data_IF_057876772316
#
_entry.id   IF_057876772316
#
_cell.length_a   1.000
_cell.length_b   1.000
_cell.length_c   1.000
_cell.angle_alpha   90.00
_cell.angle_beta   90.00
_cell.angle_gamma   90.00
#
_symmetry.space_group_name_H-M   'P 1'
#
loop_
_entity.id
_entity.type
_entity.pdbx_description
1 polymer ?
#
# COMPACT_ATOMS: atom_id res chain seq x y z
N UNK A 1 5.29 -42.95 15.51
CA UNK A 1 5.73 -41.78 15.85
C UNK A 1 5.43 -41.01 14.82
N UNK A 2 4.59 -39.51 15.19
CA UNK A 2 3.97 -38.79 14.42
C UNK A 2 3.74 -39.06 13.22
N UNK A 3 2.34 -38.93 12.90
CA UNK A 3 1.29 -37.69 11.94
C UNK A 3 0.74 -36.86 12.14
N UNK A 4 1.72 -35.79 11.80
CA UNK A 4 0.94 -34.37 12.49
C UNK A 4 1.64 -33.46 11.39
N UNK A 5 0.99 -33.42 10.33
CA UNK A 5 1.65 -32.30 9.38
C UNK A 5 0.62 -32.57 8.05
N UNK A 6 -1.05 -32.13 8.60
CA UNK A 6 -2.37 -31.61 7.46
C UNK A 6 -2.66 -31.22 7.95
N UNK A 7 -3.06 -30.28 8.98
CA UNK A 7 -4.23 -29.51 9.46
C UNK A 7 -3.25 -27.80 8.91
N UNK A 8 -2.47 -27.02 9.04
CA UNK A 8 -1.84 -26.49 8.49
C UNK A 8 -2.48 -25.73 7.34
N UNK A 9 -2.14 -26.71 6.39
CA UNK A 9 -2.78 -25.95 4.80
C UNK A 9 -3.77 -26.01 4.35
N UNK A 10 -4.74 -26.77 5.05
CA UNK A 10 -6.29 -26.12 5.21
C UNK A 10 -6.95 -25.42 5.33
N UNK A 11 -6.42 -24.63 7.24
CA UNK A 11 -7.18 -23.67 7.65
C UNK A 11 -6.45 -22.07 6.76
N UNK A 12 -5.33 -22.01 6.17
CA UNK A 12 -4.95 -21.21 5.33
C UNK A 12 -5.61 -20.92 3.81
N UNK A 13 -5.84 -21.94 3.21
CA UNK A 13 -6.56 -22.13 2.12
C UNK A 13 -8.12 -21.34 2.47
N UNK A 14 -8.82 -21.93 3.47
CA UNK A 14 -10.11 -21.12 3.33
C UNK A 14 -10.61 -19.77 3.96
N UNK A 15 -9.27 -19.64 4.46
CA UNK A 15 -8.98 -18.05 4.86
C UNK A 15 -8.91 -16.82 3.54
N UNK A 16 -7.98 -17.83 2.11
CA UNK A 16 -7.60 -17.35 0.91
C UNK A 16 -9.21 -17.58 0.38
N UNK A 17 -9.72 -18.42 0.55
CA UNK A 17 -11.26 -18.53 -0.29
C UNK A 17 -12.36 -17.10 0.36
N UNK A 18 -12.69 -17.35 1.94
CA UNK A 18 -13.43 -16.36 2.54
C UNK A 18 -12.65 -14.66 2.14
N UNK A 19 -11.53 -14.32 1.88
CA UNK A 19 -11.28 -13.06 1.59
C UNK A 19 -11.59 -12.90 -0.12
N UNK A 20 -11.65 -14.22 -0.98
CA UNK A 20 -11.87 -13.78 -2.22
C UNK A 20 -13.46 -13.17 -2.27
N UNK A 21 -13.94 -13.24 -1.62
CA UNK A 21 -15.87 -13.58 -1.78
C UNK A 21 -16.27 -12.26 -0.99
N UNK A 22 -15.05 -11.76 0.34
CA UNK A 22 -15.81 -10.35 0.50
C UNK A 22 -15.74 -9.01 -0.76
N UNK A 23 -16.80 -8.40 -0.47
CA UNK A 23 -17.46 -7.12 -1.13
C UNK A 23 -15.90 -6.18 -1.05
N UNK A 24 -15.64 -5.20 -2.36
CA UNK A 24 -14.58 -4.34 -2.49
C UNK A 24 -14.86 -3.81 -1.51
N UNK A 25 -14.04 -2.84 -0.35
CA UNK A 25 -14.65 -1.58 0.00
C UNK A 25 -14.22 -0.14 -0.75
N UNK A 26 -15.18 0.82 -0.88
CA UNK A 26 -14.44 2.41 -1.40
C UNK A 26 -13.99 2.52 -0.20
N UNK A 27 -12.86 3.31 -0.90
CA UNK A 27 -12.16 4.13 0.43
C UNK A 27 -11.55 5.39 -0.16
N UNK A 28 -12.67 6.04 -1.49
CA UNK A 28 -12.90 7.55 -2.05
C UNK A 28 -13.00 8.46 -0.92
N UNK A 29 -14.05 8.28 -0.14
CA UNK A 29 -14.62 9.06 0.68
C UNK A 29 -13.64 9.45 1.98
N UNK A 30 -12.65 8.62 2.27
CA UNK A 30 -11.47 9.36 3.05
C UNK A 30 -10.69 10.02 2.22
N UNK A 31 -10.37 9.73 1.17
CA UNK A 31 -9.47 10.57 -0.17
C UNK A 31 -9.98 12.04 0.13
N UNK A 32 -10.69 12.76 0.80
CA UNK A 32 -10.33 14.26 0.60
C UNK A 32 -9.11 15.43 0.00
N UNK A 33 -9.41 16.38 -0.53
CA UNK A 33 -8.21 17.08 -1.06
C UNK A 33 -7.32 17.48 0.45
N UNK A 34 -8.63 17.76 0.98
CA UNK A 34 -7.26 18.60 2.73
C UNK A 34 -6.64 16.67 2.84
N UNK A 35 -6.73 15.78 3.22
CA UNK A 35 -5.68 14.41 3.25
C UNK A 35 -4.90 14.62 1.79
N UNK A 36 -5.55 14.54 1.02
CA UNK A 36 -4.29 14.77 0.01
C UNK A 36 -2.83 16.05 0.38
N UNK A 37 -3.52 16.99 0.69
CA UNK A 37 -2.78 18.04 1.12
C UNK A 37 -1.63 17.74 2.45
N UNK A 38 -2.27 17.29 2.94
CA UNK A 38 -1.55 16.42 4.40
C UNK A 38 -0.53 15.60 4.16
N UNK A 39 -0.52 14.77 3.33
CA UNK A 39 0.62 13.91 2.30
C UNK A 39 1.17 14.58 2.09
N UNK A 40 1.33 15.87 1.23
CA UNK A 40 2.61 16.68 0.63
C UNK A 40 2.72 18.21 1.57
N UNK A 41 2.13 17.99 3.03
CA UNK A 41 2.44 19.04 3.77
C UNK A 41 4.42 19.59 4.20
N UNK A 42 4.33 20.32 4.54
CA UNK A 42 6.33 20.89 4.71
C UNK A 42 6.64 20.17 6.13
N UNK A 43 5.96 19.78 6.81
CA UNK A 43 6.06 19.15 7.76
C UNK A 43 5.95 17.70 8.00
N UNK A 44 7.45 17.10 8.32
CA UNK A 44 7.33 15.48 7.93
C UNK A 44 6.01 14.85 8.72
N UNK A 45 5.83 15.12 10.17
CA UNK A 45 4.89 14.88 11.53
C UNK A 45 3.50 14.44 10.32
N UNK A 46 3.14 15.76 9.90
CA UNK A 46 2.38 15.88 9.33
C UNK A 46 1.76 14.60 8.20
N UNK A 47 3.16 14.74 7.50
CA UNK A 47 3.26 13.53 6.30
C UNK A 47 3.43 12.22 6.94
N UNK A 48 3.78 11.94 7.90
CA UNK A 48 3.82 10.40 8.70
C UNK A 48 2.30 10.32 9.11
N UNK A 49 1.79 11.23 10.09
CA UNK A 49 0.08 10.98 10.21
C UNK A 49 -0.61 10.93 9.03
N UNK A 50 -0.68 11.67 7.68
CA UNK A 50 -1.31 10.72 6.90
C UNK A 50 -0.97 9.30 6.14
N UNK A 51 0.23 9.37 6.16
CA UNK A 51 0.74 7.77 5.64
C UNK A 51 -0.05 6.39 6.99
N UNK A 52 0.10 6.37 8.07
CA UNK A 52 -0.61 5.98 9.07
C UNK A 52 -1.61 6.11 8.83
N UNK A 53 -2.31 7.25 8.50
CA UNK A 53 -3.93 7.40 8.37
C UNK A 53 -4.40 6.23 6.63
N UNK A 54 -3.63 6.19 6.00
CA UNK A 54 -3.64 5.54 4.54
C UNK A 54 -3.62 3.88 5.43
N UNK A 55 -3.00 3.86 6.12
CA UNK A 55 -2.61 2.01 6.31
C UNK A 55 -3.41 1.63 7.29
N UNK A 56 -4.20 2.85 8.31
CA UNK A 56 -5.56 2.33 8.70
C UNK A 56 -6.55 2.59 7.98
N UNK A 57 -6.82 2.89 6.80
CA UNK A 57 -7.98 2.81 5.88
C UNK A 57 -7.63 1.38 5.31
N UNK A 58 -6.52 1.26 5.08
CA UNK A 58 -6.61 -0.47 4.22
C UNK A 58 -6.45 -1.54 5.34
N UNK A 59 -6.48 -1.17 6.63
CA UNK A 59 -6.75 -1.91 7.66
C UNK A 59 -8.27 -2.31 7.54
N UNK A 60 -9.20 -0.97 7.88
CA UNK A 60 -10.33 -1.11 7.71
C UNK A 60 -11.15 -1.42 6.79
N UNK A 61 -10.42 -1.91 5.52
CA UNK A 61 -10.71 -2.14 4.40
C UNK A 61 -10.29 -3.58 4.35
N UNK A 62 -10.03 -4.39 5.27
CA UNK A 62 -9.98 -6.02 5.36
C UNK A 62 -8.92 -6.03 3.96
N UNK A 63 -7.89 -5.28 3.89
CA UNK A 63 -6.88 -5.24 2.62
C UNK A 63 -7.83 -5.33 1.40
N UNK A 64 -9.20 -4.93 1.06
CA UNK A 64 -9.84 -5.33 -0.09
C UNK A 64 -10.43 -4.09 -0.84
N UNK A 65 -9.51 -3.21 -1.61
CA UNK A 65 -10.46 -2.11 -1.85
C UNK A 65 -10.58 -1.82 -3.22
N UNK A 66 -11.55 -1.28 -3.62
CA UNK A 66 -11.98 -0.58 -4.98
C UNK A 66 -11.22 0.32 -5.92
N UNK A 67 -10.85 -0.47 -7.28
CA UNK A 67 -9.81 0.71 -7.77
C UNK A 67 -9.88 2.21 -8.08
N UNK A 68 -10.93 3.00 -7.02
CA UNK A 68 -11.18 3.91 -7.50
C UNK A 68 -10.46 4.74 -6.00
N UNK A 69 -9.14 5.07 -6.25
CA UNK A 69 -8.17 5.63 -5.49
C UNK A 69 -7.51 6.57 -6.20
N UNK A 70 -8.66 7.22 -7.08
CA UNK A 70 -8.04 8.85 -7.18
C UNK A 70 -7.07 9.34 -6.99
N UNK A 71 -6.47 10.37 -6.73
CA UNK A 71 -5.00 11.10 -6.73
C UNK A 71 -4.17 10.16 -5.65
N UNK A 72 -4.80 9.32 -5.08
CA UNK A 72 -3.74 8.49 -3.63
C UNK A 72 -2.21 8.11 -4.44
N UNK A 73 -2.37 7.53 -5.72
CA UNK A 73 -1.21 6.72 -5.75
C UNK A 73 -0.13 7.84 -6.91
N UNK A 74 -0.87 9.20 -6.96
CA UNK A 74 -0.06 9.94 -7.20
C UNK A 74 0.39 11.21 -6.48
N UNK A 75 0.15 11.10 -5.00
CA UNK A 75 0.58 11.68 -3.39
C UNK A 75 1.42 10.72 -3.18
N UNK A 76 1.12 9.48 -3.43
CA UNK A 76 1.87 8.43 -2.45
C UNK A 76 3.40 8.87 -3.52
N UNK A 77 3.15 8.57 -4.91
CA UNK A 77 4.62 8.59 -5.84
C UNK A 77 5.71 10.00 -4.91
N UNK A 78 5.00 10.94 -5.27
CA UNK A 78 5.85 11.87 -4.87
C UNK A 78 6.32 11.37 -3.10
N UNK A 79 5.78 10.71 -2.71
CA UNK A 79 6.99 10.32 -1.12
C UNK A 79 7.79 9.50 -1.50
N UNK A 80 8.20 9.24 -2.50
CA UNK A 80 8.94 8.24 -2.85
C UNK A 80 10.47 8.14 -2.70
N UNK A 81 10.14 9.98 -2.89
CA UNK A 81 11.58 11.14 -2.72
C UNK A 81 11.95 11.61 -1.63
N UNK A 82 11.15 11.45 -0.23
CA UNK A 82 10.68 12.23 0.91
C UNK A 82 12.42 12.30 1.26
N UNK A 83 12.29 13.31 1.83
CA UNK A 83 13.49 13.86 2.47
C UNK A 83 14.21 13.30 3.72
N UNK A 84 12.75 12.92 4.08
CA UNK A 84 13.15 11.66 5.12
C UNK A 84 13.13 10.33 4.84
N UNK A 85 13.74 9.67 4.66
CA UNK A 85 13.97 8.68 3.73
C UNK A 85 13.32 7.27 5.10
N UNK A 86 12.81 6.94 5.77
CA UNK A 86 11.72 6.35 6.61
C UNK A 86 10.38 6.97 6.19
N UNK A 87 10.04 7.70 5.73
CA UNK A 87 8.74 8.20 5.30
C UNK A 87 8.74 7.44 3.93
N UNK A 88 10.01 7.53 2.99
CA UNK A 88 9.81 6.71 1.53
C UNK A 88 9.93 5.51 1.64
N UNK A 89 10.39 4.80 2.57
CA UNK A 89 10.39 3.05 2.81
C UNK A 89 8.48 2.67 3.09
N UNK A 90 8.29 3.83 4.35
CA UNK A 90 6.84 3.50 4.45
C UNK A 90 6.10 3.74 3.13
N UNK A 91 6.22 5.01 2.48
CA UNK A 91 5.05 5.14 1.00
C UNK A 91 5.26 3.86 -0.20
N UNK A 92 6.51 3.74 -0.09
CA UNK A 92 6.68 2.63 -1.01
C UNK A 92 6.27 1.27 -0.36
N UNK A 93 6.09 0.82 1.03
CA UNK A 93 5.40 -0.34 1.70
C UNK A 93 3.67 -0.28 1.25
N UNK A 94 3.44 0.74 1.84
CA UNK A 94 1.95 1.21 1.37
C UNK A 94 1.51 1.21 -0.11
N UNK A 95 2.57 1.78 -0.39
CA UNK A 95 2.28 1.36 -2.46
C UNK A 95 2.07 -0.25 -2.31
N UNK A 96 2.60 -0.65 -2.39
CA UNK A 96 2.85 -2.36 -2.45
C UNK A 96 1.48 -3.21 -1.10
N UNK A 97 1.10 -2.68 -0.49
CA UNK A 97 -0.40 -3.03 0.07
C UNK A 97 -1.57 -2.63 -0.71
N UNK A 98 -1.32 -1.53 -1.05
CA UNK A 98 -2.64 -1.10 -2.24
C UNK A 98 -2.62 -1.73 -3.35
N UNK A 99 -1.64 -2.23 -3.85
CA UNK A 99 -2.03 -3.01 -5.11
C UNK A 99 -2.20 -4.48 -4.81
N UNK A 100 -1.87 -5.11 -3.37
CA UNK A 100 -2.11 -6.49 -3.14
C UNK A 100 -3.94 -5.90 -2.95
N UNK A 101 -4.05 -4.90 -2.35
CA UNK A 101 -5.27 -5.16 -1.87
C UNK A 101 -6.61 -4.64 -3.16
N UNK A 102 -5.62 -3.84 -4.30
CA UNK A 102 -6.90 -3.33 -5.35
C UNK A 102 -7.21 -4.83 -5.96
N UNK A 103 -5.84 -5.72 -6.60
CA UNK A 103 -5.74 -6.76 -7.18
C UNK A 103 -4.98 -6.63 -8.80
N UNK A 104 -5.55 -7.00 -9.73
CA UNK A 104 -5.66 -7.15 -10.88
C UNK A 104 -6.04 -5.61 -11.74
N UNK A 105 -7.29 -4.73 -11.01
CA UNK A 105 -7.25 -3.30 -11.53
C UNK A 105 -6.40 -2.38 -11.56
N UNK A 106 -5.01 -3.37 -10.61
CA UNK A 106 -4.32 -1.50 -9.95
C UNK A 106 -3.60 -1.41 -11.44
N UNK A 107 -3.42 -1.92 -12.85
CA UNK A 107 -2.93 -1.67 -13.66
C UNK A 107 -3.42 -0.39 -14.28
N UNK A 108 -4.57 0.19 -14.35
CA UNK A 108 -4.99 1.04 -14.40
C UNK A 108 -4.61 2.67 -14.11
N UNK A 109 -4.98 2.18 -12.62
CA UNK A 109 -4.62 3.70 -11.68
C UNK A 109 -2.86 3.12 -10.88
N UNK A 110 -2.00 2.63 -11.30
CA UNK A 110 -0.76 2.39 -10.85
C UNK A 110 0.43 2.36 -12.11
N UNK A 111 0.13 2.34 -12.99
CA UNK A 111 1.18 2.26 -14.03
C UNK A 111 1.72 3.60 -13.82
N UNK A 112 1.51 4.85 -13.59
CA UNK A 112 2.49 6.07 -13.93
C UNK A 112 2.89 5.76 -12.19
N UNK A 113 2.97 5.55 -11.05
CA UNK A 113 3.50 4.89 -10.03
C UNK A 113 4.52 3.66 -10.18
N UNK A 114 4.46 2.90 -10.92
CA UNK A 114 5.47 1.86 -11.34
C UNK A 114 6.70 2.29 -12.03
N UNK A 115 6.42 3.10 -12.62
CA UNK A 115 7.50 4.11 -13.33
C UNK A 115 8.21 4.07 -12.45
N UNK A 116 7.70 5.38 -11.54
CA UNK A 116 8.59 5.98 -10.09
C UNK A 116 9.15 4.83 -9.33
N UNK A 117 8.70 3.68 -9.14
CA UNK A 117 9.13 2.47 -7.92
C UNK A 117 9.93 2.38 -8.59
N UNK A 118 10.37 1.63 -10.12
CA UNK A 118 11.44 1.11 -10.51
C UNK A 118 13.32 2.09 -10.26
N UNK A 119 12.91 3.27 -10.06
CA UNK A 119 14.22 4.39 -10.20
C UNK A 119 14.45 3.72 -8.15
N UNK A 120 13.74 3.24 -7.13
CA UNK A 120 14.56 2.80 -5.99
C UNK A 120 15.25 1.48 -5.64
N UNK A 121 15.04 0.72 -6.78
CA UNK A 121 15.68 -0.45 -6.75
C UNK A 121 17.36 -0.54 -6.22
N UNK A 122 17.49 0.70 -7.47
CA UNK A 122 19.18 1.63 -7.06
C UNK A 122 19.51 2.19 -6.01
N UNK A 123 18.18 2.38 -5.12
CA UNK A 123 18.87 3.42 -3.57
C UNK A 123 20.30 2.64 -3.25
N UNK A 124 21.03 3.88 -2.63
CA UNK A 124 21.93 3.91 -1.55
C UNK A 124 21.99 2.41 -0.29
N UNK A 125 20.29 3.03 0.31
CA UNK A 125 20.43 2.13 1.11
C UNK A 125 19.19 1.27 0.98
N UNK A 126 19.50 0.16 2.29
CA UNK A 126 19.23 -1.52 1.56
C UNK A 126 17.67 -1.06 1.82
N UNK A 127 17.48 -0.58 2.89
CA UNK A 127 15.71 -0.44 3.18
C UNK A 127 14.84 0.01 2.17
N UNK A 128 15.35 0.58 1.23
CA UNK A 128 14.96 1.62 0.01
C UNK A 128 14.88 0.31 -0.72
N UNK A 129 15.44 -0.51 -0.88
CA UNK A 129 15.63 -1.10 -2.07
C UNK A 129 14.56 -2.20 -2.08
N UNK A 130 14.54 -2.84 -0.19
CA UNK A 130 14.00 -3.99 0.14
C UNK A 130 12.20 -3.56 -0.08
N UNK A 131 12.25 -2.02 0.10
CA UNK A 131 10.45 -1.35 0.08
C UNK A 131 10.34 -1.21 -1.15
N UNK A 132 11.08 -1.12 -2.01
CA UNK A 132 10.80 -0.87 -3.91
C UNK A 132 10.50 -1.99 -4.08
N UNK A 133 10.90 -3.83 -3.56
CA UNK A 133 10.95 -4.33 -4.22
C UNK A 133 9.70 -5.43 -3.64
N UNK A 134 9.09 -4.84 -2.99
CA UNK A 134 7.86 -5.49 -2.24
C UNK A 134 6.73 -4.71 -2.78
N UNK A 135 7.19 -3.48 -3.57
CA UNK A 135 5.98 -2.52 -4.00
C UNK A 135 5.89 -3.01 -5.49
#
# INVERSE_FOLDING_TARGET
>A
TVAATSSSVVESAAEVSATRDAPRTDISAGLTEDFLKSMNDSNWKTRAAALEEVDRMLASANKRIEPNVGDLMRSLSARFADSNRMLAVQALNIAGDIALAVGPPIERVGRSTLSDIIRYFGDSKKNVREAAAKA
#
